data_IF_588075210652
#
_entry.id   IF_588075210652
#
_cell.length_a   1.000
_cell.length_b   1.000
_cell.length_c   1.000
_cell.angle_alpha   90.00
_cell.angle_beta   90.00
_cell.angle_gamma   90.00
#
_symmetry.space_group_name_H-M   'P 1'
#
loop_
_entity.id
_entity.type
_entity.pdbx_description
1 polymer ?
#
# COMPACT_ATOMS: atom_id res chain seq x y z
N UNK A 1 -1.89 -6.94 -42.38
CA UNK A 1 -2.76 -7.86 -41.93
C UNK A 1 -2.57 -8.50 -40.35
N UNK A 2 -1.34 -8.63 -39.66
CA UNK A 2 -1.33 -8.89 -38.73
C UNK A 2 -1.40 -8.50 -37.36
N UNK A 3 -1.99 -7.21 -37.52
CA UNK A 3 -2.36 -5.90 -36.23
C UNK A 3 -4.18 -6.36 -35.77
N UNK A 4 -4.95 -7.29 -36.70
CA UNK A 4 -6.15 -7.20 -36.32
C UNK A 4 -6.62 -7.91 -34.89
N UNK A 5 -6.21 -9.49 -35.72
CA UNK A 5 -6.30 -10.45 -34.02
C UNK A 5 -5.42 -10.40 -33.01
N UNK A 6 -4.45 -9.55 -32.98
CA UNK A 6 -3.63 -9.09 -31.65
C UNK A 6 -4.58 -8.48 -30.51
N UNK A 7 -5.24 -7.36 -31.69
CA UNK A 7 -6.10 -6.57 -30.66
C UNK A 7 -7.51 -7.58 -29.99
N UNK A 8 -7.65 -7.94 -30.83
CA UNK A 8 -8.92 -8.91 -30.43
C UNK A 8 -9.00 -9.38 -29.59
N UNK A 9 -7.47 -10.65 -29.40
CA UNK A 9 -7.29 -11.27 -28.33
C UNK A 9 -7.19 -10.39 -26.88
N UNK A 10 -6.73 -9.60 -27.10
CA UNK A 10 -6.24 -8.47 -26.23
C UNK A 10 -7.54 -8.52 -25.49
N UNK A 11 -8.21 -7.51 -25.94
CA UNK A 11 -9.27 -6.98 -25.97
C UNK A 11 -10.44 -8.55 -25.11
N UNK A 12 -10.30 -9.58 -25.79
CA UNK A 12 -10.97 -10.72 -24.81
C UNK A 12 -10.80 -10.88 -23.50
N UNK A 13 -9.20 -10.96 -23.21
CA UNK A 13 -8.56 -11.10 -22.09
C UNK A 13 -8.90 -9.83 -20.91
N UNK A 14 -8.89 -8.92 -21.32
CA UNK A 14 -9.25 -7.49 -20.69
C UNK A 14 -10.83 -7.49 -20.61
N UNK A 15 -11.46 -8.42 -20.99
CA UNK A 15 -12.90 -8.44 -20.70
C UNK A 15 -13.14 -9.50 -20.00
N UNK A 16 -12.19 -10.16 -19.86
CA UNK A 16 -12.44 -10.94 -18.90
C UNK A 16 -12.11 -11.07 -17.65
N UNK A 17 -10.67 -10.62 -17.29
CA UNK A 17 -10.20 -10.00 -16.05
C UNK A 17 -10.66 -8.90 -15.48
N UNK A 18 -11.39 -8.02 -16.57
CA UNK A 18 -12.29 -6.87 -15.81
C UNK A 18 -13.44 -7.27 -15.11
N UNK A 19 -14.06 -8.26 -16.07
CA UNK A 19 -15.45 -8.86 -15.15
C UNK A 19 -15.31 -9.85 -13.51
N UNK A 20 -13.75 -9.61 -13.33
CA UNK A 20 -13.31 -10.49 -12.30
C UNK A 20 -12.85 -9.62 -11.15
N UNK A 21 -12.76 -8.26 -11.71
CA UNK A 21 -12.30 -7.16 -10.50
C UNK A 21 -13.72 -7.00 -10.20
N UNK A 22 -13.59 -6.47 -8.59
CA UNK A 22 -14.57 -5.33 -7.60
C UNK A 22 -14.12 -4.24 -8.39
N UNK A 23 -15.54 -3.39 -8.23
CA UNK A 23 -15.85 -2.16 -8.31
C UNK A 23 -14.73 -1.13 -7.99
N UNK A 24 -14.45 -1.19 -6.68
CA UNK A 24 -12.47 -0.39 -6.54
C UNK A 24 -11.86 -0.93 -7.31
N UNK A 25 -11.44 -2.53 -7.51
CA UNK A 25 -10.29 -2.71 -8.58
C UNK A 25 -10.17 -1.90 -10.23
N UNK A 26 -11.63 -2.08 -10.47
CA UNK A 26 -11.77 -2.15 -12.02
C UNK A 26 -11.72 -0.26 -12.12
N UNK A 27 -12.25 0.53 -10.86
CA UNK A 27 -11.97 1.91 -10.75
C UNK A 27 -10.25 2.52 -10.70
N UNK A 28 -9.93 1.78 -10.36
CA UNK A 28 -8.25 1.93 -9.58
C UNK A 28 -7.78 1.43 -11.40
N UNK A 29 -7.97 0.76 -11.35
CA UNK A 29 -7.53 -0.22 -13.24
C UNK A 29 -7.75 0.92 -14.31
N UNK A 30 -8.68 1.73 -14.54
CA UNK A 30 -8.92 2.40 -15.34
C UNK A 30 -8.48 3.88 -15.08
N UNK A 31 -8.52 4.30 -14.07
CA UNK A 31 -7.20 5.36 -14.14
C UNK A 31 -5.87 5.24 -13.87
N UNK A 32 -5.24 3.97 -13.95
CA UNK A 32 -3.80 3.68 -14.08
C UNK A 32 -3.79 3.59 -15.62
N UNK A 33 -5.08 3.37 -16.39
CA UNK A 33 -4.81 3.02 -17.65
C UNK A 33 -5.13 4.67 -18.39
N UNK A 34 -5.83 5.54 -17.49
CA UNK A 34 -5.90 6.52 -18.12
C UNK A 34 -4.70 7.89 -18.38
N UNK A 35 -4.30 7.20 -16.68
CA UNK A 35 -3.36 8.34 -16.22
C UNK A 35 -4.17 9.42 -15.52
N UNK A 36 -5.14 8.91 -15.02
CA UNK A 36 -6.25 10.01 -14.28
C UNK A 36 -6.26 9.05 -12.80
N UNK A 37 -7.13 9.86 -11.82
CA UNK A 37 -6.92 9.45 -10.71
C UNK A 37 -8.30 9.53 -10.32
N UNK A 38 -8.54 8.58 -8.74
CA UNK A 38 -10.14 8.36 -8.71
C UNK A 38 -10.35 8.73 -7.51
N UNK A 39 -11.60 9.30 -7.17
CA UNK A 39 -12.32 9.59 -5.84
C UNK A 39 -12.60 8.94 -5.17
N UNK A 40 -12.45 8.11 -3.95
CA UNK A 40 -12.81 7.49 -3.40
C UNK A 40 -13.68 8.23 -2.26
N UNK A 41 -15.05 7.77 -2.00
CA UNK A 41 -16.00 8.53 -0.93
C UNK A 41 -16.79 7.08 -0.19
N UNK A 42 -16.80 7.19 1.17
CA UNK A 42 -17.43 6.40 1.80
C UNK A 42 -17.96 6.87 3.37
N UNK A 43 -18.73 5.86 4.24
CA UNK A 43 -19.11 6.98 5.35
C UNK A 43 -18.21 6.56 6.30
N UNK A 44 -18.35 8.13 7.08
CA UNK A 44 -16.88 8.09 8.49
C UNK A 44 -16.64 6.65 8.66
N UNK A 45 -17.05 6.25 9.52
CA UNK A 45 -17.25 4.65 10.23
C UNK A 45 -16.33 3.62 9.13
N UNK A 46 -16.68 3.99 7.94
CA UNK A 46 -15.87 2.99 6.80
C UNK A 46 -14.59 3.44 6.53
N UNK A 47 -14.18 4.48 6.94
CA UNK A 47 -12.91 4.81 5.93
C UNK A 47 -12.09 3.97 6.16
N UNK A 48 -11.57 3.99 7.61
CA UNK A 48 -10.64 2.81 7.67
C UNK A 48 -10.58 1.56 7.03
N UNK A 49 -11.67 0.83 7.32
CA UNK A 49 -11.98 -0.24 6.40
C UNK A 49 -11.14 -0.31 4.91
N UNK A 50 -12.10 1.07 4.38
CA UNK A 50 -11.72 0.89 3.09
C UNK A 50 -9.93 1.04 2.54
N UNK A 51 -9.78 2.26 3.84
CA UNK A 51 -8.08 2.35 3.24
C UNK A 51 -7.78 0.89 3.57
N UNK A 52 -8.13 0.31 4.98
CA UNK A 52 -7.22 -1.09 4.90
C UNK A 52 -7.39 -2.20 3.76
N UNK A 53 -8.73 -2.11 3.36
CA UNK A 53 -8.52 -2.94 1.75
C UNK A 53 -7.84 -2.46 1.05
N UNK A 54 -7.56 -1.05 0.44
CA UNK A 54 -6.74 -0.56 -0.54
C UNK A 54 -5.11 -1.02 -0.26
N UNK A 55 -5.14 -1.14 0.98
CA UNK A 55 -3.54 -1.40 1.45
C UNK A 55 -2.91 -2.43 0.92
N UNK A 56 -3.78 -3.67 1.03
CA UNK A 56 -4.06 -4.69 0.71
C UNK A 56 -4.46 -5.18 -0.79
N UNK A 57 -5.44 -4.46 -1.31
CA UNK A 57 -5.37 -4.71 -2.66
C UNK A 57 -4.39 -4.05 -3.59
N UNK A 58 -3.79 -3.10 -3.35
CA UNK A 58 -2.81 -2.04 -4.19
C UNK A 58 -1.72 -3.09 -4.01
N UNK A 59 -1.04 -3.65 -3.42
CA UNK A 59 0.26 -3.99 -3.47
C UNK A 59 0.00 -5.78 -4.16
N UNK A 60 -1.39 -6.35 -3.64
CA UNK A 60 -2.03 -8.16 -4.49
C UNK A 60 -1.94 -7.70 -5.76
N UNK A 61 -3.15 -6.61 -5.85
CA UNK A 61 -3.14 -6.84 -7.53
C UNK A 61 -2.48 -6.09 -8.52
N UNK A 62 -2.05 -4.65 -8.00
CA UNK A 62 -1.35 -3.93 -9.15
C UNK A 62 -0.02 -3.93 -8.88
N UNK A 63 0.75 -4.59 -7.58
CA UNK A 63 2.15 -4.71 -7.46
C UNK A 63 2.48 -3.25 -7.67
N UNK A 64 1.89 -2.14 -6.57
CA UNK A 64 2.27 -0.97 -6.53
C UNK A 64 2.82 -0.90 -4.86
N UNK A 65 3.82 -0.44 -4.79
CA UNK A 65 4.08 0.63 -3.25
C UNK A 65 3.06 1.60 -3.42
N UNK A 66 2.55 1.97 -1.74
CA UNK A 66 1.61 2.57 -1.59
C UNK A 66 2.32 3.46 -0.51
N UNK A 67 1.87 4.85 0.20
CA UNK A 67 1.57 5.25 1.56
C UNK A 67 0.37 6.08 1.70
N UNK A 68 0.49 5.77 2.83
CA UNK A 68 -0.95 6.56 3.68
C UNK A 68 -0.91 8.17 3.79
N UNK A 69 -1.17 8.91 3.93
CA UNK A 69 -1.16 10.32 4.23
C UNK A 69 -2.76 10.75 5.28
N UNK A 70 -2.37 10.93 6.13
CA UNK A 70 -3.70 11.77 7.23
C UNK A 70 -3.75 13.34 6.83
N UNK A 71 -4.72 13.82 5.97
CA UNK A 71 -5.40 15.15 6.13
C UNK A 71 -5.95 15.92 6.80
N UNK A 72 -5.46 16.90 7.71
CA UNK A 72 -5.84 17.87 8.43
C UNK A 72 -5.61 18.94 7.92
N UNK A 73 -6.77 20.39 8.88
CA UNK A 73 -6.42 21.84 8.12
C UNK A 73 -5.03 22.04 8.68
N UNK A 74 -4.18 21.14 9.62
CA UNK A 74 -2.60 21.92 10.12
C UNK A 74 -1.59 21.37 8.59
N UNK A 75 -1.84 20.36 8.00
CA UNK A 75 -1.17 19.43 7.50
C UNK A 75 -0.35 20.39 6.47
N UNK A 76 1.38 20.49 6.99
CA UNK A 76 1.97 21.72 5.82
C UNK A 76 2.55 20.77 4.98
N UNK A 77 3.03 21.69 4.06
CA UNK A 77 3.64 20.95 2.75
C UNK A 77 5.10 20.21 3.06
N UNK A 78 5.95 20.97 3.94
CA UNK A 78 6.97 19.94 4.37
C UNK A 78 6.40 19.03 4.77
N UNK A 79 5.37 18.72 6.04
CA UNK A 79 4.91 17.14 6.52
C UNK A 79 4.44 16.06 5.11
N UNK A 80 3.54 17.09 4.53
CA UNK A 80 3.13 16.14 3.32
C UNK A 80 4.32 15.93 2.27
N UNK A 81 4.95 16.97 1.83
CA UNK A 81 6.30 16.31 1.03
C UNK A 81 7.39 15.22 1.90
N UNK A 82 7.02 14.85 3.20
CA UNK A 82 7.98 14.06 3.68
C UNK A 82 7.44 12.23 3.68
N UNK A 83 5.79 12.32 3.85
CA UNK A 83 5.25 11.56 3.86
C UNK A 83 5.05 10.55 2.50
N UNK A 84 5.43 11.56 1.72
CA UNK A 84 4.96 11.34 0.06
C UNK A 84 6.91 10.24 -0.27
N UNK A 85 7.34 9.97 0.66
CA UNK A 85 8.85 9.17 0.12
C UNK A 85 8.78 8.45 0.86
N UNK A 86 8.66 6.67 -0.13
CA UNK A 86 9.15 5.53 0.37
C UNK A 86 10.68 5.55 0.06
N UNK A 87 11.34 5.11 0.93
CA UNK A 87 12.83 4.34 1.39
C UNK A 87 12.87 3.19 0.37
N UNK A 88 13.77 3.20 -0.90
CA UNK A 88 14.02 2.21 -1.90
C UNK A 88 15.36 2.01 -1.45
N UNK A 89 15.92 1.20 -1.35
CA UNK A 89 17.54 0.38 -0.92
C UNK A 89 17.67 -0.04 -2.59
N UNK A 90 18.89 0.79 -2.84
CA UNK A 90 19.42 0.26 -4.26
C UNK A 90 19.66 -1.61 -4.14
N UNK A 91 19.64 -2.36 -4.91
CA UNK A 91 19.73 -4.00 -5.67
C UNK A 91 21.01 -3.87 -5.18
N UNK A 92 21.32 -3.95 -4.04
CA UNK A 92 23.04 -5.15 -3.49
C UNK A 92 24.07 -5.13 -4.78
N UNK A 93 24.59 -4.52 -5.02
CA UNK A 93 26.01 -4.92 -5.78
C UNK A 93 26.32 -6.87 -5.45
N UNK A 94 25.85 -7.53 -6.28
CA UNK A 94 26.80 -8.88 -6.13
C UNK A 94 28.36 -8.94 -5.98
N UNK A 95 28.86 -9.38 -4.94
CA UNK A 95 29.92 -9.86 -4.84
C UNK A 95 30.92 -9.23 -4.87
N UNK A 96 31.87 -8.81 -3.81
CA UNK A 96 33.59 -9.34 -3.27
C UNK A 96 33.93 -8.75 -2.18
N UNK A 97 34.79 -9.94 -1.53
CA UNK A 97 34.65 -9.69 0.34
C UNK A 97 35.22 -8.66 0.53
N UNK A 98 34.29 -7.88 1.71
CA UNK A 98 35.16 -6.76 2.03
C UNK A 98 34.58 -6.75 3.52
N UNK A 99 35.16 -6.09 4.56
CA UNK A 99 34.55 -6.40 6.26
C UNK A 99 33.75 -5.37 6.28
N UNK A 100 32.27 -6.19 6.66
CA UNK A 100 31.01 -6.13 6.92
C UNK A 100 30.82 -4.79 7.39
N UNK A 101 31.77 -4.19 8.23
CA UNK A 101 31.24 -2.85 9.01
C UNK A 101 31.52 -1.49 8.35
N UNK A 102 31.76 -1.36 7.56
CA UNK A 102 32.09 -0.78 6.39
C UNK A 102 31.17 -0.21 5.08
N UNK A 103 30.38 -1.53 4.74
CA UNK A 103 29.38 -1.69 3.88
C UNK A 103 28.10 -1.45 4.22
N UNK A 104 27.85 -1.53 5.63
CA UNK A 104 26.36 -0.82 6.15
C UNK A 104 26.42 0.39 6.34
N UNK A 105 27.80 1.00 5.98
CA UNK A 105 27.72 2.52 6.49
C UNK A 105 27.53 3.11 5.64
N UNK A 106 28.20 2.54 4.13
CA UNK A 106 28.07 3.53 2.91
C UNK A 106 26.54 2.82 2.42
N UNK A 107 25.77 1.86 2.62
CA UNK A 107 24.75 1.61 1.94
C UNK A 107 23.62 2.40 2.54
N UNK A 108 23.93 3.17 4.00
CA UNK A 108 22.82 4.46 3.96
C UNK A 108 23.08 5.77 3.30
N UNK A 109 24.55 5.95 2.57
CA UNK A 109 24.48 7.37 2.51
C UNK A 109 23.62 7.32 0.25
N UNK A 110 23.43 6.28 -0.20
CA UNK A 110 22.97 5.84 -1.58
C UNK A 110 21.25 5.65 -1.47
N UNK A 111 20.63 5.66 -0.31
CA UNK A 111 19.35 5.39 -0.21
C UNK A 111 18.80 6.44 -0.82
N UNK A 112 17.93 6.50 -2.36
CA UNK A 112 17.38 7.43 -3.11
C UNK A 112 15.90 7.59 -2.59
N UNK A 113 15.01 8.90 -1.72
CA UNK A 113 13.66 8.51 -1.79
C UNK A 113 13.09 8.56 -2.80
N UNK A 114 11.91 7.72 -3.31
CA UNK A 114 11.42 7.85 -4.05
C UNK A 114 9.63 7.89 -3.78
N UNK A 115 8.95 8.58 -4.27
CA UNK A 115 7.50 8.61 -4.56
C UNK A 115 6.90 7.42 -4.74
N UNK A 116 6.04 7.08 -3.71
CA UNK A 116 5.13 5.88 -3.62
C UNK A 116 4.31 5.86 -5.12
N UNK A 117 4.45 4.35 -5.50
CA UNK A 117 3.17 4.33 -6.59
C UNK A 117 2.10 4.65 -6.65
N UNK A 118 1.65 4.31 -5.55
CA UNK A 118 0.03 4.58 -5.01
C UNK A 118 0.04 5.65 -4.01
N UNK A 119 -0.61 7.03 -3.81
CA UNK A 119 -0.73 7.44 -2.52
C UNK A 119 -2.36 7.69 -2.15
N UNK A 120 -2.78 7.29 -0.84
CA UNK A 120 -4.11 7.35 -0.03
C UNK A 120 -4.21 8.23 0.55
N UNK A 121 -4.39 8.96 0.24
CA UNK A 121 -4.90 10.66 0.83
C UNK A 121 -6.03 11.00 1.91
N UNK A 122 -6.36 10.33 3.09
CA UNK A 122 -7.55 10.33 3.41
C UNK A 122 -7.83 11.73 4.23
N UNK A 123 -9.04 12.09 4.38
CA UNK A 123 -9.99 13.48 4.16
C UNK A 123 -8.97 14.34 3.39
N UNK A 124 -8.67 14.52 2.24
CA UNK A 124 -7.83 15.13 1.58
C UNK A 124 -8.70 16.54 1.65
N UNK A 125 -10.17 16.53 1.78
CA UNK A 125 -10.91 17.66 1.45
C UNK A 125 -10.57 18.99 2.62
N UNK A 126 -10.09 18.22 3.53
CA UNK A 126 -9.35 19.06 5.09
C UNK A 126 -7.68 19.58 4.73
N UNK A 127 -7.51 19.71 4.28
CA UNK A 127 -5.94 19.97 3.86
C UNK A 127 -6.05 21.52 3.58
N UNK A 128 -5.24 22.26 3.97
CA UNK A 128 -4.48 24.11 3.14
C UNK A 128 -4.61 23.88 1.42
N UNK A 129 -5.34 24.92 1.36
CA UNK A 129 -5.49 24.91 -0.27
C UNK A 129 -3.97 25.33 -1.11
N UNK A 130 -3.14 25.37 -0.81
CA UNK A 130 -1.54 25.18 -1.19
C UNK A 130 -0.95 23.83 -1.19
N UNK A 131 -1.64 22.73 -0.16
CA UNK A 131 -1.21 21.32 -0.44
C UNK A 131 -2.20 21.02 -1.88
N UNK A 132 -3.51 21.49 -1.81
CA UNK A 132 -3.96 20.58 -3.35
C UNK A 132 -3.59 21.52 -4.38
N UNK A 133 -3.19 22.87 -4.53
CA UNK A 133 -1.99 22.84 -5.91
C UNK A 133 -1.28 22.36 -5.37
N UNK A 134 -0.35 22.14 -5.16
CA UNK A 134 0.99 21.73 -4.78
C UNK A 134 0.88 19.70 -5.58
N UNK A 135 -0.47 19.43 -4.79
CA UNK A 135 -1.02 18.22 -5.43
C UNK A 135 -1.40 18.28 -7.18
N UNK A 136 -1.98 19.39 -7.45
CA UNK A 136 -2.63 19.55 -8.70
C UNK A 136 -1.10 19.82 -9.60
N UNK A 137 -0.41 20.20 -9.09
CA UNK A 137 0.96 20.62 -10.04
C UNK A 137 1.71 19.23 -10.39
N UNK A 138 1.84 18.29 -8.34
CA UNK A 138 2.36 17.37 -9.25
C UNK A 138 1.51 16.32 -10.21
N UNK A 139 0.34 16.62 -9.73
CA UNK A 139 -0.72 15.39 -11.19
C UNK A 139 -0.13 15.95 -12.62
N UNK A 140 -0.31 17.04 -12.87
CA UNK A 140 -0.16 17.80 -13.98
C UNK A 140 0.92 17.38 -14.61
N UNK A 141 2.34 17.86 -13.80
CA UNK A 141 3.73 17.88 -14.15
C UNK A 141 4.34 16.81 -14.16
N UNK A 142 4.12 15.63 -13.18
CA UNK A 142 4.55 14.53 -12.40
C UNK A 142 5.94 14.36 -12.03
N UNK A 143 6.27 15.90 -11.10
CA UNK A 143 7.29 16.20 -10.15
C UNK A 143 6.93 16.84 -9.04
N UNK A 144 7.36 16.40 -7.80
CA UNK A 144 6.96 17.29 -6.97
C UNK A 144 8.15 17.84 -6.58
N UNK A 145 7.82 19.27 -6.07
CA UNK A 145 9.21 20.44 -5.53
C UNK A 145 9.24 19.90 -3.87
N UNK A 146 10.59 19.61 -3.30
CA UNK A 146 10.34 19.62 -2.26
C UNK A 146 11.54 20.74 -1.80
N UNK A 147 11.56 20.87 -0.80
CA UNK A 147 12.72 21.71 0.32
C UNK A 147 14.11 21.65 -0.62
N UNK A 148 14.91 20.69 -0.99
CA UNK A 148 16.05 20.44 -1.54
C UNK A 148 16.07 19.64 -2.90
N UNK A 149 14.99 19.14 -3.24
CA UNK A 149 15.03 18.24 -4.68
C UNK A 149 13.51 18.77 -5.25
N UNK A 150 13.67 18.72 -7.01
CA UNK A 150 12.62 18.00 -7.54
C UNK A 150 12.81 16.43 -7.98
N UNK A 151 11.85 15.87 -7.57
CA UNK A 151 11.51 14.35 -7.59
C UNK A 151 10.74 13.90 -8.58
N UNK A 152 10.90 12.87 -9.18
CA UNK A 152 9.96 12.55 -10.41
C UNK A 152 9.10 11.81 -10.12
N UNK A 153 7.63 11.60 -10.24
CA UNK A 153 6.60 10.84 -10.23
C UNK A 153 6.89 9.64 -10.73
N UNK A 154 6.42 8.14 -10.43
CA UNK A 154 6.93 7.09 -10.88
C UNK A 154 5.48 6.99 -12.17
N UNK A 155 6.20 6.57 -13.27
CA UNK A 155 5.39 6.66 -14.14
C UNK A 155 4.03 5.65 -14.25
N UNK A 156 3.78 4.73 -13.58
CA UNK A 156 2.86 4.17 -12.93
C UNK A 156 2.65 4.72 -11.87
N UNK A 157 1.43 5.71 -11.80
CA UNK A 157 0.91 6.47 -10.42
C UNK A 157 -0.31 6.59 -10.38
N UNK A 158 -0.55 6.61 -9.24
CA UNK A 158 -2.14 7.24 -8.77
C UNK A 158 -2.35 7.93 -7.43
N UNK A 159 -3.13 9.15 -7.59
CA UNK A 159 -3.56 9.80 -6.13
C UNK A 159 -4.82 9.16 -5.97
N UNK A 160 -5.19 8.90 -4.81
CA UNK A 160 -6.84 8.31 -4.44
C UNK A 160 -7.05 9.07 -2.98
N UNK A 161 -7.67 10.32 -3.43
CA UNK A 161 -8.10 10.97 -2.26
C UNK A 161 -9.33 9.87 -1.38
N UNK A 162 -9.35 9.59 -0.27
CA UNK A 162 -10.62 9.34 0.50
C UNK A 162 -11.22 10.27 1.69
N UNK A 163 -12.41 9.70 0.97
CA UNK A 163 -13.11 11.18 1.80
C UNK A 163 -14.45 10.52 2.52
N UNK A 164 -14.94 11.04 3.39
CA UNK A 164 -16.33 10.93 4.40
C UNK A 164 -17.66 11.64 3.22
N UNK A 165 -17.71 10.81 3.18
CA UNK A 165 -19.68 11.36 2.20
C UNK A 165 -20.74 10.12 2.58
N UNK A 166 -22.41 10.75 2.90
CA UNK A 166 -22.66 9.91 3.96
C UNK A 166 -23.97 9.26 2.87
N UNK A 167 -23.77 9.55 1.36
CA UNK A 167 -24.43 9.49 0.12
C UNK A 167 -23.53 9.52 -1.09
N UNK A 168 -23.66 8.82 -2.36
CA UNK A 168 -23.27 9.35 -3.41
C UNK A 168 -23.91 10.25 -3.81
N UNK A 169 -22.55 11.14 -4.20
CA UNK A 169 -22.73 12.23 -4.77
C UNK A 169 -22.79 13.62 -3.74
N UNK A 170 -22.82 13.31 -2.23
CA UNK A 170 -22.95 14.00 -1.09
C UNK A 170 -21.66 14.26 -0.76
N UNK A 171 -20.36 14.22 -0.85
CA UNK A 171 -18.89 14.33 -0.97
C UNK A 171 -18.65 15.31 -0.76
N UNK A 172 -17.58 16.23 0.16
CA UNK A 172 -16.82 17.24 -0.09
C UNK A 172 -16.47 17.61 -1.65
N UNK A 173 -16.44 18.49 -1.68
CA UNK A 173 -15.65 19.11 -3.38
C UNK A 173 -14.70 19.39 -3.17
N UNK A 174 -13.69 18.90 -3.65
CA UNK A 174 -12.05 19.43 -4.12
C UNK A 174 -12.23 20.70 -4.92
N UNK A 175 -11.08 21.64 -4.93
CA UNK A 175 -11.03 22.52 -5.96
C UNK A 175 -11.14 22.39 -7.24
N UNK A 176 -12.14 22.87 -8.01
CA UNK A 176 -12.59 22.72 -9.53
C UNK A 176 -11.44 22.39 -10.18
N UNK A 177 -10.17 22.81 -10.17
CA UNK A 177 -8.86 22.05 -11.30
C UNK A 177 -8.58 21.18 -10.83
N UNK A 178 -8.64 21.11 -9.55
CA UNK A 178 -8.03 19.35 -8.85
C UNK A 178 -9.32 18.57 -9.41
N UNK A 179 -10.41 18.92 -9.44
CA UNK A 179 -11.59 17.74 -9.75
C UNK A 179 -11.42 17.77 -11.28
N UNK A 180 -10.95 18.27 -11.47
CA UNK A 180 -10.49 17.80 -13.43
C UNK A 180 -9.95 16.92 -13.77
N UNK A 181 -8.73 16.40 -12.91
CA UNK A 181 -7.62 15.71 -12.54
C UNK A 181 -8.12 14.30 -12.77
N UNK A 182 -9.57 14.19 -12.48
CA UNK A 182 -10.01 12.42 -11.74
C UNK A 182 -10.78 11.88 -12.95
N UNK A 183 -10.90 10.99 -13.29
CA UNK A 183 -11.15 10.41 -13.84
C UNK A 183 -12.82 10.11 -13.71
N UNK A 184 -12.94 9.46 -11.77
CA UNK A 184 -14.04 8.78 -11.62
C UNK A 184 -14.45 9.63 -9.94
N UNK A 185 -15.76 9.67 -9.99
CA UNK A 185 -15.70 9.38 -7.97
C UNK A 185 -16.92 8.49 -7.46
N UNK A 186 -15.92 7.61 -6.98
CA UNK A 186 -16.86 6.27 -6.55
C UNK A 186 -16.99 6.44 -4.89
N UNK A 187 -18.40 5.81 -4.88
CA UNK A 187 -19.04 5.71 -3.57
C UNK A 187 -18.93 4.65 -3.34
N UNK A 188 -18.19 3.95 -1.96
CA UNK A 188 -18.14 3.00 -1.86
C UNK A 188 -19.30 2.58 -0.46
N UNK A 189 -20.19 1.48 -0.66
CA UNK A 189 -21.24 1.21 0.47
C UNK A 189 -20.60 0.08 1.01
N UNK A 190 -20.74 0.14 2.36
CA UNK A 190 -20.54 -0.34 3.11
C UNK A 190 -20.78 -1.94 3.70
N UNK A 191 -22.07 -2.12 2.49
CA UNK A 191 -22.64 -3.47 3.04
C UNK A 191 -22.05 -4.28 1.57
N UNK A 192 -21.59 -3.57 0.51
CA UNK A 192 -20.70 -4.30 -0.41
C UNK A 192 -19.67 -5.04 -0.08
N UNK A 193 -18.66 -4.97 0.98
CA UNK A 193 -18.24 -5.41 1.74
C UNK A 193 -16.26 -5.45 1.15
N UNK A 194 -15.71 -6.00 1.82
CA UNK A 194 -14.21 -5.87 1.44
C UNK A 194 -13.58 -7.43 0.79
N UNK A 195 -13.25 -7.60 -0.54
CA UNK A 195 -12.76 -9.22 -0.58
C UNK A 195 -11.47 -9.06 -0.16
N UNK A 196 -10.72 -8.07 -0.40
CA UNK A 196 -9.33 -8.47 0.21
C UNK A 196 -9.02 -8.65 1.51
N UNK A 197 -9.57 -7.86 2.40
CA UNK A 197 -9.55 -8.20 3.79
C UNK A 197 -10.35 -9.33 4.13
N UNK A 198 -11.34 -10.01 3.54
CA UNK A 198 -12.06 -11.38 4.04
C UNK A 198 -11.06 -12.12 3.61
N UNK A 199 -9.98 -12.30 2.08
CA UNK A 199 -9.02 -13.14 1.88
C UNK A 199 -7.92 -13.00 2.93
N UNK A 200 -7.62 -11.96 3.50
CA UNK A 200 -6.44 -11.50 4.33
C UNK A 200 -6.66 -13.02 5.67
N UNK A 201 -8.26 -12.18 6.62
CA UNK A 201 -8.63 -12.89 7.58
C UNK A 201 -8.75 -14.75 7.46
N UNK A 202 -9.23 -14.55 5.91
CA UNK A 202 -8.97 -16.09 6.30
C UNK A 202 -7.32 -16.95 6.25
N UNK A 203 -6.76 -16.41 5.71
CA UNK A 203 -5.22 -16.40 5.12
C UNK A 203 -4.54 -16.51 6.89
N UNK A 204 -4.65 -15.16 7.79
CA UNK A 204 -4.08 -15.09 8.90
C UNK A 204 -4.87 -16.28 9.90
N UNK A 205 -6.07 -16.94 9.50
CA UNK A 205 -6.78 -18.12 10.76
C UNK A 205 -6.51 -19.09 10.12
N UNK A 206 -6.05 -19.55 8.56
CA UNK A 206 -4.82 -21.00 8.01
C UNK A 206 -3.43 -20.05 9.04
N UNK A 207 -3.35 -19.70 9.17
CA UNK A 207 -1.49 -19.53 9.60
C UNK A 207 -1.64 -19.63 11.30
N UNK A 208 -2.39 -19.11 12.03
CA UNK A 208 -2.55 -19.38 13.39
C UNK A 208 -3.15 -21.16 13.45
N UNK A 209 -3.78 -21.73 13.16
CA UNK A 209 -4.06 -22.83 13.10
C UNK A 209 -2.83 -23.67 12.27
N UNK A 210 -2.17 -23.52 11.52
CA UNK A 210 -0.75 -24.11 11.47
C UNK A 210 0.17 -23.90 12.66
N UNK A 211 -0.11 -22.78 13.19
CA UNK A 211 0.99 -22.48 14.31
C UNK A 211 0.56 -23.45 15.57
N UNK A 212 -0.84 -23.11 15.43
CA UNK A 212 -1.36 -24.02 16.60
C UNK A 212 -1.46 -25.73 16.30
N UNK A 213 -1.40 -26.27 15.55
CA UNK A 213 -1.01 -27.43 14.85
C UNK A 213 0.43 -27.87 15.80
N UNK A 214 1.65 -27.13 15.35
CA UNK A 214 2.37 -27.23 15.21
C UNK A 214 3.03 -27.03 16.94
N UNK A 215 2.39 -26.09 17.44
CA UNK A 215 3.00 -26.59 19.13
C UNK A 215 2.05 -27.64 19.60
N UNK A 216 1.34 -28.13 19.13
CA UNK A 216 0.73 -29.65 19.60
C UNK A 216 1.37 -30.57 19.49
N UNK A 217 2.05 -30.63 18.37
CA UNK A 217 3.04 -31.25 17.94
C UNK A 217 3.98 -31.50 18.89
N UNK A 218 4.98 -30.33 18.94
CA UNK A 218 5.74 -30.35 19.91
C UNK A 218 5.94 -30.47 21.44
N UNK A 219 4.34 -30.27 22.28
CA UNK A 219 4.45 -30.50 23.22
C UNK A 219 3.97 -32.21 23.84
N UNK A 220 3.23 -32.94 22.07
CA UNK A 220 3.44 -34.70 22.16
C UNK A 220 4.89 -35.15 22.09
N UNK A 221 5.76 -34.64 21.47
CA UNK A 221 7.22 -35.28 21.50
C UNK A 221 7.99 -34.86 22.27
N UNK A 222 7.66 -33.94 23.46
CA UNK A 222 8.36 -34.18 24.40
C UNK A 222 8.19 -34.55 25.94
N UNK A 223 7.11 -35.05 25.49
CA UNK A 223 6.79 -36.14 26.46
C UNK A 223 7.26 -37.76 26.73
N UNK A 224 8.22 -38.24 25.57
CA UNK A 224 9.08 -39.01 25.60
C UNK A 224 10.50 -39.36 25.83
N UNK A 225 11.06 -38.64 27.32
CA UNK A 225 12.24 -38.85 27.53
C UNK A 225 12.56 -37.89 28.31
N UNK A 226 12.35 -38.06 30.03
CA UNK A 226 12.82 -37.78 31.52
C UNK A 226 12.90 -38.59 32.60
N UNK A 227 13.74 -39.47 31.91
CA UNK A 227 14.48 -40.07 33.14
C UNK A 227 15.98 -39.93 33.04
N UNK A 228 16.24 -38.79 33.45
CA UNK A 228 17.13 -38.10 33.96
C UNK A 228 17.46 -37.43 34.76
N UNK A 229 18.23 -37.53 36.11
CA UNK A 229 18.49 -36.88 37.30
C UNK A 229 19.54 -35.15 37.01
N UNK A 230 18.52 -34.55 38.07
CA UNK A 230 19.23 -33.43 38.23
C UNK A 230 20.76 -32.78 37.39
N UNK A 231 20.46 -31.11 37.33
CA UNK A 231 21.46 -30.43 37.49
C UNK A 231 21.32 -29.03 37.34
N UNK A 232 21.68 -27.78 38.20
CA UNK A 232 21.28 -26.53 38.51
C UNK A 232 21.21 -25.74 36.87
N UNK A 233 20.93 -24.69 37.09
CA UNK A 233 21.13 -23.24 36.42
C UNK A 233 20.66 -22.21 35.80
N UNK A 234 20.30 -20.67 35.89
CA UNK A 234 20.32 -20.50 34.56
C UNK A 234 18.78 -19.46 33.88
N UNK A 235 18.73 -18.22 34.47
CA UNK A 235 17.76 -17.81 34.13
C UNK A 235 17.20 -17.54 32.83
N UNK A 236 16.20 -17.06 32.24
CA UNK A 236 16.66 -16.24 31.44
C UNK A 236 15.37 -14.84 30.89
N UNK A 237 15.57 -13.53 31.02
CA UNK A 237 15.16 -12.63 30.73
C UNK A 237 14.88 -12.35 29.18
N UNK A 238 13.87 -11.74 28.57
CA UNK A 238 13.70 -10.93 27.52
C UNK A 238 12.52 -11.62 26.38
N UNK A 239 11.29 -10.98 26.33
CA UNK A 239 10.44 -10.79 26.01
C UNK A 239 10.93 -10.43 24.02
N UNK A 240 10.46 -11.23 23.38
CA UNK A 240 10.94 -10.73 22.23
C UNK A 240 9.58 -10.79 21.43
N UNK A 241 8.73 -9.80 21.15
CA UNK A 241 7.52 -9.23 20.80
C UNK A 241 8.05 -9.21 19.24
N UNK A 242 7.67 -10.21 18.83
CA UNK A 242 7.88 -10.26 16.94
C UNK A 242 6.44 -9.24 16.60
N UNK A 243 6.72 -7.87 15.80
CA UNK A 243 6.39 -6.96 15.09
C UNK A 243 5.53 -7.88 13.35
N UNK A 244 4.33 -8.02 13.32
CA UNK A 244 3.39 -8.53 12.65
C UNK A 244 3.91 -8.35 11.18
N UNK A 245 4.79 -7.40 10.84
CA UNK A 245 4.77 -6.50 9.25
C UNK A 245 5.79 -7.49 8.67
N UNK A 246 7.08 -8.27 9.07
CA UNK A 246 7.99 -8.46 8.09
C UNK A 246 7.66 -9.78 7.48
N UNK A 247 6.83 -10.28 6.94
CA UNK A 247 6.24 -11.51 6.45
C UNK A 247 5.91 -11.37 4.76
N UNK A 248 5.81 -9.93 4.46
CA UNK A 248 5.16 -9.81 3.10
C UNK A 248 6.52 -9.65 1.86
N UNK A 249 7.85 -9.87 2.75
CA UNK A 249 8.93 -9.78 1.41
C UNK A 249 9.46 -11.86 1.70
N UNK A 250 8.88 -12.09 1.50
CA UNK A 250 9.62 -13.60 0.19
C UNK A 250 8.69 -14.33 -0.83
N UNK A 251 8.33 -13.89 -2.11
CA UNK A 251 8.66 -14.91 -2.65
C UNK A 251 9.46 -14.20 -4.18
N UNK A 252 10.22 -14.58 -4.57
CA UNK A 252 10.56 -13.98 -6.62
C UNK A 252 10.75 -14.73 -7.38
#
# INVERSE_FOLDING_TARGET
MASITTTASITASLSLKAQQLTDIELAILICLATDEHPILTTPAHNIDSLVYELCLLVPRVFQLTHVIIYCSPSTTPEDFASELLVFSMPPSPCSTDTPESIALQRNRLTASSVIAHCIIAINFDRVPHIIQIQVLEMLRTRRILTRGAVLPVPQRFVFIPVMEADAPGEGPRLTPHLHHTFAMSHWHDPEEGYMNMEADEVHQAKIEQRQRRLQRQNQAEGSVGEDVDHGEGEDPESDGELDPLDFYITEA
#
